data_IF_523638105406
#
_entry.id   IF_523638105406
#
_cell.length_a   1.000
_cell.length_b   1.000
_cell.length_c   1.000
_cell.angle_alpha   90.00
_cell.angle_beta   90.00
_cell.angle_gamma   90.00
#
_symmetry.space_group_name_H-M   'P 1'
#
loop_
_entity.id
_entity.type
_entity.pdbx_description
1 polymer ?
#
# COMPACT_ATOMS: atom_id res chain seq x y z
N UNK A 1 15.82 38.68 35.20
CA UNK A 1 16.44 38.94 33.92
C UNK A 1 15.53 37.83 33.28
N UNK A 2 14.49 38.08 31.96
CA UNK A 2 13.29 37.60 31.40
C UNK A 2 14.51 36.82 30.21
N UNK A 3 13.77 35.59 30.60
CA UNK A 3 13.99 34.81 29.84
C UNK A 3 12.99 34.27 28.31
N UNK A 4 13.08 35.56 27.14
CA UNK A 4 12.10 35.78 26.65
C UNK A 4 12.73 34.25 25.40
N UNK A 5 10.96 33.56 25.89
CA UNK A 5 10.84 32.10 25.23
C UNK A 5 10.94 32.43 24.11
N UNK A 6 11.21 31.56 23.15
CA UNK A 6 11.95 31.66 21.58
C UNK A 6 10.48 31.23 20.88
N UNK A 7 9.74 32.00 19.65
CA UNK A 7 8.69 31.28 19.29
C UNK A 7 8.74 29.83 19.04
N UNK A 8 7.94 28.97 19.26
CA UNK A 8 8.02 27.74 18.70
C UNK A 8 7.97 27.73 17.09
N UNK A 9 8.71 27.05 16.40
CA UNK A 9 9.00 26.90 14.64
C UNK A 9 7.32 26.20 14.83
N UNK A 10 6.31 27.17 13.51
CA UNK A 10 5.14 26.33 13.50
C UNK A 10 5.30 25.03 12.93
N UNK A 11 4.58 24.24 12.60
CA UNK A 11 3.97 22.59 11.98
C UNK A 11 4.07 23.05 10.63
N UNK A 12 5.44 22.67 10.19
CA UNK A 12 5.46 22.37 8.79
C UNK A 12 4.81 21.30 8.66
N UNK A 13 4.06 21.45 7.48
CA UNK A 13 2.97 20.53 7.04
C UNK A 13 3.82 19.10 5.86
N UNK A 14 4.32 18.36 7.18
CA UNK A 14 4.69 17.37 6.30
C UNK A 14 3.90 16.06 5.19
N UNK A 15 4.44 16.17 4.28
CA UNK A 15 3.54 15.37 3.38
C UNK A 15 3.71 14.14 3.12
N UNK A 16 2.84 13.59 3.53
CA UNK A 16 2.92 11.95 3.68
C UNK A 16 2.78 11.24 2.56
N UNK A 17 3.95 10.86 2.23
CA UNK A 17 3.85 10.32 0.78
C UNK A 17 3.47 9.12 0.86
N UNK A 18 2.71 8.15 0.01
CA UNK A 18 2.12 6.41 -0.05
C UNK A 18 2.97 6.01 -1.11
N UNK A 19 4.49 5.54 -0.27
CA UNK A 19 5.37 5.10 -0.98
C UNK A 19 4.89 3.09 -1.71
N UNK A 20 3.32 2.78 -1.32
CA UNK A 20 3.15 1.41 -1.91
C UNK A 20 2.32 2.06 -3.43
N UNK A 21 1.89 3.45 -2.83
CA UNK A 21 1.40 3.62 -4.65
C UNK A 21 1.89 4.07 -5.88
N UNK A 22 2.93 5.40 -4.97
CA UNK A 22 4.08 5.22 -6.20
C UNK A 22 4.91 3.77 -6.54
N UNK A 23 5.04 2.93 -5.93
CA UNK A 23 5.72 1.68 -6.25
C UNK A 23 4.64 1.10 -7.37
N UNK A 24 3.83 1.27 -7.31
CA UNK A 24 2.48 0.55 -8.23
C UNK A 24 2.92 1.21 -9.52
N UNK A 25 2.46 2.97 -9.27
CA UNK A 25 2.49 3.83 -10.91
C UNK A 25 3.99 3.61 -11.50
N UNK A 26 5.05 3.62 -10.73
CA UNK A 26 6.67 3.50 -11.64
C UNK A 26 6.39 1.93 -12.34
N UNK A 27 5.66 0.82 -12.24
CA UNK A 27 5.44 0.08 -13.39
C UNK A 27 4.97 0.23 -14.47
N UNK A 28 5.72 -0.54 -15.88
CA UNK A 28 4.72 -0.41 -17.21
C UNK A 28 3.53 -0.50 -16.64
N UNK A 29 2.59 0.00 -17.74
CA UNK A 29 1.37 0.07 -17.98
C UNK A 29 0.60 -0.93 -17.99
N UNK A 30 1.01 -1.93 -18.38
CA UNK A 30 0.84 -3.38 -18.86
C UNK A 30 0.82 -4.00 -17.47
N UNK A 31 1.93 -4.01 -16.84
CA UNK A 31 2.10 -4.65 -15.83
C UNK A 31 1.75 -3.86 -14.76
N UNK A 32 1.23 -2.81 -14.58
CA UNK A 32 0.44 -2.46 -13.75
C UNK A 32 -1.05 -2.93 -13.77
N UNK A 33 -1.33 -3.24 -15.08
CA UNK A 33 -3.04 -3.37 -15.07
C UNK A 33 -3.21 -4.87 -15.04
N UNK A 34 -1.90 -5.66 -15.18
CA UNK A 34 -2.26 -7.27 -14.67
C UNK A 34 -2.14 -7.07 -13.30
N UNK A 35 -1.17 -6.50 -12.70
CA UNK A 35 -1.17 -6.52 -10.84
C UNK A 35 -2.86 -5.88 -10.52
N UNK A 36 -2.96 -5.75 -10.97
CA UNK A 36 -4.39 -4.39 -10.66
C UNK A 36 -5.62 -6.19 -11.21
N UNK A 37 -5.44 -6.41 -11.83
CA UNK A 37 -6.52 -7.23 -12.33
C UNK A 37 -6.55 -8.95 -11.21
N UNK A 38 -4.79 -9.10 -11.01
CA UNK A 38 -4.95 -10.13 -9.86
C UNK A 38 -5.33 -9.78 -8.12
N UNK A 39 -4.97 -8.61 -8.17
CA UNK A 39 -5.30 -8.12 -6.58
C UNK A 39 -6.91 -7.92 -6.77
N UNK A 40 -7.67 -7.69 -8.06
CA UNK A 40 -8.94 -8.12 -8.15
C UNK A 40 -9.57 -8.97 -8.08
N UNK A 41 -9.05 -9.83 -8.33
CA UNK A 41 -8.89 -11.43 -8.01
C UNK A 41 -9.12 -12.39 -7.08
N UNK A 42 -8.02 -11.07 -6.62
CA UNK A 42 -7.66 -12.10 -5.05
C UNK A 42 -8.91 -11.61 -4.28
N UNK A 43 -9.23 -10.26 -4.20
CA UNK A 43 -10.03 -9.49 -3.61
C UNK A 43 -11.83 -10.18 -3.46
N UNK A 44 -11.97 -10.68 -4.93
CA UNK A 44 -12.94 -11.43 -4.74
C UNK A 44 -13.16 -12.71 -4.17
N UNK A 45 -12.30 -13.46 -4.08
CA UNK A 45 -12.09 -14.67 -3.48
C UNK A 45 -12.09 -14.88 -2.05
N UNK A 46 -11.26 -14.17 -1.38
CA UNK A 46 -10.98 -14.02 -0.12
C UNK A 46 -10.92 -12.90 0.59
N UNK A 47 -11.62 -11.56 -0.13
CA UNK A 47 -12.70 -10.56 0.60
C UNK A 47 -13.91 -10.38 0.30
N UNK A 48 -14.78 -11.23 -0.31
CA UNK A 48 -15.77 -10.92 -1.22
C UNK A 48 -17.12 -10.01 -0.62
N UNK A 49 -17.03 -9.63 0.64
CA UNK A 49 -17.83 -8.74 1.48
C UNK A 49 -17.20 -7.14 1.49
N UNK A 50 -15.76 -7.54 0.37
CA UNK A 50 -15.22 -5.95 0.29
C UNK A 50 -14.31 -5.25 1.20
N UNK A 51 -14.25 -6.16 2.40
CA UNK A 51 -13.61 -5.52 3.58
C UNK A 51 -12.13 -5.19 3.79
N UNK A 52 -12.25 -4.09 3.64
CA UNK A 52 -10.56 -2.96 3.32
C UNK A 52 -9.52 -3.88 4.25
N UNK A 53 -10.12 -4.03 5.32
CA UNK A 53 -8.83 -4.30 6.42
C UNK A 53 -8.29 -6.03 6.46
N UNK A 54 -9.26 -6.86 5.25
CA UNK A 54 -9.00 -8.28 4.71
C UNK A 54 -8.07 -7.93 3.70
N UNK A 55 -8.18 -7.13 2.75
CA UNK A 55 -7.22 -6.73 1.89
C UNK A 55 -6.07 -6.35 2.20
N UNK A 56 -5.85 -5.17 3.58
CA UNK A 56 -4.82 -4.60 4.12
C UNK A 56 -3.80 -5.53 5.02
N UNK A 57 -4.55 -6.82 5.37
CA UNK A 57 -4.15 -8.34 5.84
C UNK A 57 -3.65 -8.67 4.64
N UNK A 58 -4.00 -8.97 3.58
CA UNK A 58 -3.48 -10.06 2.63
C UNK A 58 -2.10 -9.07 2.28
N UNK A 59 -2.14 -7.67 2.00
CA UNK A 59 -0.91 -6.83 1.42
C UNK A 59 0.46 -6.80 2.49
N UNK A 60 -0.13 -7.02 3.82
CA UNK A 60 0.58 -6.85 4.73
C UNK A 60 1.07 -8.50 4.84
N UNK A 61 0.57 -9.79 4.68
CA UNK A 61 1.28 -11.12 4.40
C UNK A 61 2.38 -11.12 3.29
N UNK A 62 1.83 -10.69 2.20
CA UNK A 62 2.90 -10.66 0.85
C UNK A 62 4.05 -9.97 1.25
N UNK A 63 4.12 -8.55 1.44
CA UNK A 63 4.89 -7.66 2.01
C UNK A 63 6.00 -8.47 3.35
N UNK A 64 5.63 -8.77 4.42
CA UNK A 64 6.16 -9.50 5.59
C UNK A 64 6.72 -10.68 5.02
N UNK A 65 6.74 -11.62 4.14
CA UNK A 65 7.74 -12.63 3.61
C UNK A 65 7.90 -13.59 4.57
N UNK A 66 6.98 -14.33 4.65
CA UNK A 66 7.52 -15.87 4.73
C UNK A 66 9.02 -15.88 3.86
N UNK A 67 10.01 -16.42 4.79
CA UNK A 67 11.27 -16.33 3.44
C UNK A 67 10.89 -17.82 2.64
N UNK A 68 9.94 -17.89 1.91
CA UNK A 68 9.52 -18.83 1.01
C UNK A 68 10.52 -18.89 -0.39
N UNK A 69 11.48 -19.67 -0.50
CA UNK A 69 12.63 -19.15 -1.98
C UNK A 69 11.87 -19.05 -2.73
N UNK A 70 10.72 -19.74 -3.20
CA UNK A 70 10.18 -19.64 -4.25
C UNK A 70 9.09 -18.21 -4.80
N UNK A 71 9.11 -17.40 -3.70
CA UNK A 71 8.43 -16.58 -3.82
C UNK A 71 8.66 -15.18 -4.69
N UNK A 72 8.69 -14.52 -5.65
CA UNK A 72 9.30 -13.79 -6.11
C UNK A 72 8.81 -12.59 -5.60
N UNK A 73 9.79 -12.14 -4.69
CA UNK A 73 9.70 -10.46 -3.64
C UNK A 73 9.17 -9.36 -4.35
N UNK A 74 9.69 -9.46 -5.77
CA UNK A 74 9.03 -8.04 -6.66
C UNK A 74 7.70 -7.85 -6.97
N UNK A 75 7.34 -9.03 -7.24
CA UNK A 75 5.91 -9.49 -7.97
C UNK A 75 5.04 -9.11 -6.79
N UNK A 76 5.14 -10.10 -5.80
CA UNK A 76 4.63 -10.12 -4.08
C UNK A 76 4.45 -8.33 -3.91
N UNK A 77 5.43 -7.93 -3.67
CA UNK A 77 5.29 -6.03 -3.40
C UNK A 77 4.10 -5.80 -4.41
N UNK A 78 4.62 -5.73 -5.46
CA UNK A 78 3.33 -5.27 -6.21
C UNK A 78 2.33 -5.21 -6.34
N UNK A 79 2.09 -6.43 -6.19
CA UNK A 79 0.36 -7.17 -5.79
C UNK A 79 0.02 -6.55 -4.25
N UNK A 80 0.26 -6.48 -3.10
CA UNK A 80 0.66 -5.80 -1.97
C UNK A 80 0.25 -4.14 -2.16
N UNK A 81 0.75 -4.09 -3.07
CA UNK A 81 0.26 -2.37 -3.28
C UNK A 81 -1.10 -1.99 -4.47
N UNK A 82 -1.15 -3.10 -5.35
CA UNK A 82 -1.97 -3.15 -5.64
C UNK A 82 -3.49 -3.42 -4.68
N UNK A 83 -3.34 -4.03 -3.89
CA UNK A 83 -4.16 -4.87 -2.85
C UNK A 83 -4.71 -4.01 -1.59
N UNK A 84 -3.58 -2.49 -1.59
CA UNK A 84 -3.34 -1.53 -0.57
C UNK A 84 -4.68 -0.71 -1.22
N UNK A 85 -4.28 -0.14 -2.36
CA UNK A 85 -5.16 0.85 -3.51
C UNK A 85 -6.63 0.39 -3.49
N UNK A 86 -6.61 -0.95 -3.78
CA UNK A 86 -7.85 -1.24 -4.48
C UNK A 86 -8.94 -1.22 -2.56
N UNK A 87 -7.96 -1.20 -1.41
CA UNK A 87 -8.42 -1.55 -0.51
C UNK A 87 -9.20 0.36 0.28
N UNK A 88 -7.85 1.05 -0.64
CA UNK A 88 -8.48 2.45 -0.23
C UNK A 88 -9.53 3.42 -0.83
N UNK A 89 -10.39 2.33 -2.66
CA UNK A 89 -11.07 2.76 -3.29
C UNK A 89 -12.04 2.30 -3.08
N UNK A 90 -11.91 1.54 -2.31
CA UNK A 90 -13.33 1.03 -2.11
C UNK A 90 -13.81 1.34 -0.61
N UNK A 91 -13.46 1.96 0.07
CA UNK A 91 -13.42 2.62 1.82
C UNK A 91 -14.31 3.86 1.22
N UNK A 92 -14.96 4.55 0.30
CA UNK A 92 -15.68 5.72 -0.16
C UNK A 92 -16.43 5.32 -0.98
#
# INVERSE_FOLDING_TARGET
>A
MDHARKPRPEPHTAEIVDFDEMLLDAYPAERRADLMAEATMLARVFAPEGGGEALQAMARALSSGAKDREMDRRHARGLAAALRRLSHHRAA
#
